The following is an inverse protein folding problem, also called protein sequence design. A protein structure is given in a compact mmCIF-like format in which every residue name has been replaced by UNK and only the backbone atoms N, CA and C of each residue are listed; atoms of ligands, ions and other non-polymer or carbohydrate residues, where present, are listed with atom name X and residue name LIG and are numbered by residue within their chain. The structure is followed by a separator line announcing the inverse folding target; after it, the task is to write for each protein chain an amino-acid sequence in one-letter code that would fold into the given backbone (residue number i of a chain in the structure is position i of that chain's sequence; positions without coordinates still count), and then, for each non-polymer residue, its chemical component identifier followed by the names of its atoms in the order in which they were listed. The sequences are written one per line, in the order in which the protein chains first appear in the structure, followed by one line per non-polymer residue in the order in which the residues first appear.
data_IF_037953661466
#
_entry.id   IF_037953661466
#
_cell.length_a   1.000
_cell.length_b   1.000
_cell.length_c   1.000
_cell.angle_alpha   90.00
_cell.angle_beta   90.00
_cell.angle_gamma   90.00
#
_symmetry.space_group_name_H-M   'P 1'
#
loop_
_entity.id
_entity.type
_entity.pdbx_description
1 polymer ?
#
# COMPACT_ATOMS: atom_id res chain seq x y z
N UNK A 1 24.08 17.13 -6.86
CA UNK A 1 24.38 16.62 -5.45
C UNK A 1 22.68 16.04 -5.65
N UNK A 2 21.62 15.32 -6.04
CA UNK A 2 20.15 15.23 -5.72
C UNK A 2 20.41 15.29 -4.27
N UNK A 3 19.50 16.56 -2.93
CA UNK A 3 19.31 15.73 -2.50
C UNK A 3 18.19 15.47 -2.05
N UNK A 4 18.69 13.55 -0.88
CA UNK A 4 17.80 12.81 -0.80
C UNK A 4 16.32 13.13 -0.29
N UNK A 5 15.33 13.55 -1.16
CA UNK A 5 13.94 13.96 -0.97
C UNK A 5 13.24 12.19 -0.19
N UNK A 6 12.29 12.67 0.39
CA UNK A 6 11.43 11.57 1.08
C UNK A 6 10.51 11.21 -0.13
N UNK A 7 10.09 9.67 0.14
CA UNK A 7 9.47 9.33 -1.29
C UNK A 7 8.35 8.36 -0.68
N UNK A 8 7.55 8.38 -1.26
CA UNK A 8 6.39 7.50 -1.11
C UNK A 8 6.03 6.17 -2.75
N UNK A 9 6.27 5.02 -2.15
CA UNK A 9 5.99 4.62 -3.12
C UNK A 9 4.58 3.45 -3.28
N UNK A 10 3.79 3.35 -3.73
CA UNK A 10 2.12 2.78 -3.67
C UNK A 10 2.16 1.71 -4.49
N UNK A 11 1.75 0.66 -4.25
CA UNK A 11 1.47 -0.44 -5.23
C UNK A 11 0.12 -0.14 -5.66
N UNK A 12 -0.39 -0.96 -6.80
CA UNK A 12 -1.74 -0.69 -7.06
C UNK A 12 -2.32 -0.20 -6.96
N UNK A 13 -3.95 -0.66 -6.52
CA UNK A 13 -5.18 0.41 -6.91
C UNK A 13 -5.18 1.22 -5.81
N UNK A 14 -4.71 1.19 -4.23
CA UNK A 14 -5.29 2.29 -3.76
C UNK A 14 -6.40 3.08 -3.43
N UNK A 15 -7.54 2.52 -3.34
CA UNK A 15 -8.93 2.68 -3.79
C UNK A 15 -8.96 2.88 -2.22
N UNK A 16 -10.10 4.39 -2.19
CA UNK A 16 -10.56 5.55 -1.71
C UNK A 16 -9.58 6.14 -0.82
N UNK A 17 -8.39 6.81 -0.64
CA UNK A 17 -7.25 7.28 -0.48
C UNK A 17 -6.29 7.95 -1.35
N UNK A 18 -6.21 7.65 -2.82
CA UNK A 18 -5.27 8.47 -3.57
C UNK A 18 -5.37 9.72 -3.71
N UNK A 19 -6.50 10.23 -3.32
CA UNK A 19 -6.40 11.99 -3.44
C UNK A 19 -5.30 12.43 -1.93
N UNK A 20 -5.37 11.44 -0.91
CA UNK A 20 -4.79 12.15 0.31
C UNK A 20 -3.05 12.33 -0.15
N UNK A 21 -2.87 11.55 -1.34
CA UNK A 21 -0.79 11.63 -1.52
C UNK A 21 -0.49 13.19 -2.18
N UNK A 22 -1.66 13.68 -2.16
CA UNK A 22 -1.99 15.54 -2.84
C UNK A 22 -0.92 16.08 -1.86
N UNK A 23 -1.22 15.93 -0.52
CA UNK A 23 -0.67 16.22 0.91
C UNK A 23 0.93 16.54 0.72
N UNK A 24 1.09 14.74 0.84
CA UNK A 24 2.79 14.39 0.45
C UNK A 24 3.45 15.19 -0.62
N UNK A 25 2.61 15.21 -1.52
CA UNK A 25 3.05 16.08 -3.12
C UNK A 25 3.61 17.00 -2.51
N UNK A 26 2.42 18.27 -2.01
CA UNK A 26 3.04 19.57 -1.58
C UNK A 26 3.92 19.88 -0.70
N UNK A 27 4.02 19.05 0.36
CA UNK A 27 5.15 18.88 1.56
C UNK A 27 6.45 18.08 0.49
N UNK A 28 6.84 18.06 -0.77
CA UNK A 28 7.67 17.80 -1.29
C UNK A 28 8.15 16.49 -1.29
N UNK A 29 7.48 15.58 -0.87
CA UNK A 29 7.65 14.04 -1.15
C UNK A 29 7.50 13.34 -3.02
N UNK A 30 8.20 12.52 -3.32
CA UNK A 30 8.35 12.05 -4.58
C UNK A 30 7.25 11.14 -3.96
N UNK A 31 6.55 10.63 -5.51
CA UNK A 31 5.41 9.69 -5.38
C UNK A 31 5.69 9.10 -6.59
N UNK A 32 5.67 7.72 -6.07
CA UNK A 32 5.51 6.84 -7.25
C UNK A 32 4.55 5.37 -7.27
N UNK A 33 4.23 5.59 -7.73
CA UNK A 33 2.70 4.23 -8.04
C UNK A 33 3.32 2.96 -8.89
N UNK A 34 3.65 1.67 -8.62
CA UNK A 34 3.56 0.51 -9.38
C UNK A 34 2.37 -0.17 -9.79
N UNK A 35 2.21 -0.34 -10.70
CA UNK A 35 1.31 -0.65 -11.89
C UNK A 35 1.09 -2.20 -11.92
N UNK A 36 -0.27 -2.72 -11.15
CA UNK A 36 -0.42 -4.09 -11.10
C UNK A 36 -0.16 -4.52 -12.86
N UNK A 37 0.04 -5.31 -13.14
CA UNK A 37 -0.48 -6.46 -14.12
C UNK A 37 -1.74 -6.46 -14.69
N UNK A 38 -2.62 -6.65 -13.61
CA UNK A 38 -3.97 -7.20 -13.82
C UNK A 38 -4.26 -5.86 -14.21
N UNK A 39 -4.87 -5.85 -14.85
CA UNK A 39 -5.75 -4.09 -15.64
C UNK A 39 -7.32 -4.52 -14.84
N UNK A 40 -7.56 -3.78 -14.02
CA UNK A 40 -9.07 -3.38 -13.45
C UNK A 40 -9.60 -2.12 -13.46
N UNK A 41 -10.52 -2.00 -14.75
CA UNK A 41 -11.06 -0.50 -15.06
C UNK A 41 -11.37 0.29 -14.05
N UNK A 42 -11.78 0.00 -13.25
CA UNK A 42 -12.20 0.68 -11.69
C UNK A 42 -10.28 1.52 -11.44
N UNK A 43 -9.83 0.98 -11.07
CA UNK A 43 -8.43 1.53 -10.79
C UNK A 43 -7.87 2.46 -11.76
N UNK A 44 -8.15 2.67 -13.10
CA UNK A 44 -7.99 3.78 -14.25
C UNK A 44 -7.57 5.03 -13.46
N UNK A 45 -8.78 5.38 -12.83
CA UNK A 45 -8.37 6.66 -12.13
C UNK A 45 -7.60 7.36 -10.76
N UNK A 46 -7.09 5.88 -10.32
CA UNK A 46 -6.36 6.23 -9.30
C UNK A 46 -5.35 6.63 -9.97
N UNK A 47 -4.45 5.91 -11.22
CA UNK A 47 -3.68 6.20 -11.76
C UNK A 47 -3.25 7.60 -12.37
N UNK A 48 -4.41 7.82 -13.08
CA UNK A 48 -4.55 9.63 -13.38
C UNK A 48 -4.72 10.36 -12.59
N UNK A 49 -4.89 10.01 -11.09
CA UNK A 49 -4.79 11.12 -9.93
C UNK A 49 -3.71 11.06 -9.91
N UNK A 50 -2.40 10.38 -9.62
CA UNK A 50 -1.45 9.87 -9.12
C UNK A 50 -0.51 10.94 -10.39
N UNK A 51 -0.80 10.67 -11.53
CA UNK A 51 -0.26 11.62 -13.18
C UNK A 51 -0.59 12.86 -12.82
N UNK A 52 -1.70 13.24 -12.40
CA UNK A 52 -2.40 14.80 -12.51
C UNK A 52 -1.48 15.41 -11.27
N UNK A 53 -1.04 14.69 -10.16
CA UNK A 53 -0.07 15.66 -8.95
C UNK A 53 1.26 15.69 -9.39
N UNK A 54 1.84 15.11 -10.52
CA UNK A 54 3.27 15.30 -10.78
C UNK A 54 3.46 14.08 -10.08
N UNK A 55 2.95 12.80 -9.80
CA UNK A 55 3.45 11.66 -8.98
C UNK A 55 4.10 10.99 -10.60
N UNK A 56 4.74 9.58 -10.77
CA UNK A 56 5.19 8.64 -11.68
C UNK A 56 4.70 7.54 -11.46
N UNK A 57 3.96 7.00 -12.72
CA UNK A 57 3.59 5.54 -12.59
C UNK A 57 4.79 4.85 -13.35
N UNK A 58 4.60 3.53 -13.06
CA UNK A 58 5.87 2.01 -13.11
C UNK A 58 5.23 0.98 -13.21
N UNK A 59 5.47 0.64 -14.68
CA UNK A 59 5.04 -0.81 -14.58
C UNK A 59 6.06 -1.96 -13.60
N UNK A 60 5.61 -2.89 -12.96
CA UNK A 60 6.13 -3.91 -12.10
C UNK A 60 6.76 -5.01 -13.49
N UNK A 61 8.23 -4.80 -12.94
CA UNK A 61 8.99 -6.02 -13.80
C UNK A 61 9.83 -6.93 -12.09
N UNK A 62 9.27 -8.01 -12.35
CA UNK A 62 10.22 -9.05 -10.85
C UNK A 62 11.39 -9.52 -11.51
N UNK A 63 12.19 -8.49 -11.66
CA UNK A 63 14.06 -8.32 -11.84
C UNK A 63 14.66 -7.93 -10.89
N UNK A 64 15.79 -8.16 -10.70
CA UNK A 64 16.85 -7.19 -9.81
C UNK A 64 16.99 -5.63 -10.14
N UNK A 65 17.14 -5.09 -11.50
CA UNK A 65 16.93 -3.86 -11.87
C UNK A 65 16.01 -2.91 -11.37
N UNK A 66 14.67 -3.35 -11.83
CA UNK A 66 13.77 -2.93 -11.52
C UNK A 66 13.98 -2.48 -9.71
N UNK A 67 13.78 -3.47 -8.92
CA UNK A 67 13.67 -3.38 -7.80
C UNK A 67 15.08 -2.86 -7.14
N UNK A 68 16.35 -2.44 -7.54
CA UNK A 68 17.30 -1.66 -7.23
C UNK A 68 16.90 -0.42 -7.80
N UNK A 69 16.27 0.21 -8.61
CA UNK A 69 15.72 0.88 -9.74
C UNK A 69 15.09 2.08 -8.75
N UNK A 70 14.20 1.16 -7.97
CA UNK A 70 13.23 1.71 -6.88
C UNK A 70 14.08 2.97 -6.12
N UNK A 71 15.33 2.52 -5.74
CA UNK A 71 16.44 3.48 -4.63
C UNK A 71 15.88 3.51 -3.59
N UNK A 72 15.01 2.37 -2.91
CA UNK A 72 14.62 2.21 -1.79
C UNK A 72 15.91 2.33 -0.49
N UNK A 73 15.74 3.14 0.62
CA UNK A 73 16.53 4.13 1.69
C UNK A 73 15.36 3.90 2.51
N UNK A 74 16.42 4.64 3.55
CA UNK A 74 15.33 5.06 5.06
C UNK A 74 14.65 6.51 4.99
N UNK A 75 13.83 7.17 3.74
CA UNK A 75 13.54 8.33 3.61
C UNK A 75 12.54 7.61 2.77
N UNK A 76 12.03 6.39 2.15
CA UNK A 76 11.26 5.61 1.81
C UNK A 76 10.36 4.46 2.17
N UNK A 77 9.05 5.13 2.26
CA UNK A 77 7.85 4.16 2.96
C UNK A 77 7.50 3.77 1.12
N UNK A 78 7.06 2.34 1.78
CA UNK A 78 6.12 1.37 0.66
C UNK A 78 5.23 1.08 1.02
N UNK A 79 3.86 0.99 0.53
CA UNK A 79 2.42 0.98 0.68
C UNK A 79 2.01 0.23 0.17
N UNK A 80 1.90 -0.99 0.28
CA UNK A 80 0.72 -2.34 -0.40
C UNK A 80 -0.77 -2.44 0.05
N UNK A 81 -1.96 -2.73 -0.46
CA UNK A 81 -3.06 -2.51 -0.66
C UNK A 81 -3.45 -4.34 -0.87
N UNK A 82 -4.67 -4.00 -1.00
CA UNK A 82 -5.15 -5.24 -1.22
C UNK A 82 -6.73 -5.46 -0.48
N UNK A 83 -7.96 -5.70 -1.07
CA UNK A 83 -9.11 -5.82 -0.89
C UNK A 83 -9.17 -7.62 -0.88
N UNK A 84 -8.72 -8.17 -1.26
CA UNK A 84 -8.97 -9.84 -1.40
C UNK A 84 -10.77 -10.15 -1.09
N UNK A 85 -11.84 -9.16 -1.27
CA UNK A 85 -13.18 -9.92 -1.56
C UNK A 85 -13.88 -11.13 -0.80
N UNK A 86 -12.97 -12.03 0.27
CA UNK A 86 -13.56 -13.18 0.71
C UNK A 86 -14.39 -13.79 0.13
N UNK A 87 -13.77 -14.25 -1.38
CA UNK A 87 -14.77 -15.14 -1.78
C UNK A 87 -15.95 -14.81 -2.61
N UNK A 88 -16.53 -13.31 -2.50
CA UNK A 88 -17.32 -13.29 -3.16
C UNK A 88 -17.18 -13.08 -4.76
N UNK A 89 -17.81 -14.32 -5.70
CA UNK A 89 -17.52 -14.50 -7.19
C UNK A 89 -17.59 -13.14 -7.94
N UNK A 90 -18.57 -12.22 -7.89
CA UNK A 90 -18.53 -10.87 -8.93
C UNK A 90 -17.57 -10.25 -8.34
N UNK A 91 -16.50 -10.20 -7.47
CA UNK A 91 -15.35 -9.68 -7.29
C UNK A 91 -13.93 -10.14 -7.49
N UNK A 92 -13.87 -11.54 -8.24
CA UNK A 92 -13.18 -12.29 -8.39
C UNK A 92 -11.53 -11.64 -9.12
N UNK A 93 -11.99 -10.31 -9.88
CA UNK A 93 -11.21 -9.49 -10.67
C UNK A 93 -9.96 -9.25 -9.34
N UNK A 94 -11.35 -8.38 -8.35
CA UNK A 94 -10.44 -8.39 -7.07
C UNK A 94 -9.19 -8.61 -6.68
N UNK A 95 -10.08 -10.21 -6.05
CA UNK A 95 -9.27 -10.64 -5.53
C UNK A 95 -7.56 -11.28 -6.12
N UNK A 96 -7.60 -11.20 -7.29
CA UNK A 96 -6.49 -11.36 -8.84
C UNK A 96 -5.88 -10.22 -8.69
N UNK A 97 -6.25 -9.33 -8.19
CA UNK A 97 -5.67 -7.71 -8.39
C UNK A 97 -4.64 -7.89 -7.18
N UNK A 98 -5.29 -8.37 -5.58
CA UNK A 98 -5.22 -8.08 -4.46
C UNK A 98 -4.07 -9.19 -4.32
N UNK A 99 -4.19 -10.07 -4.46
CA UNK A 99 -2.96 -11.16 -4.52
C UNK A 99 -1.71 -10.75 -5.36
N UNK A 100 -1.62 -10.12 -6.71
CA UNK A 100 -0.58 -9.21 -7.28
C UNK A 100 0.08 -8.24 -6.62
N UNK A 101 -1.21 -7.36 -5.78
CA UNK A 101 -0.23 -6.34 -4.85
C UNK A 101 0.34 -6.79 -3.48
N UNK A 102 0.11 -7.50 -3.28
CA UNK A 102 0.75 -8.67 -2.19
C UNK A 102 2.04 -9.42 -2.78
N UNK A 103 1.97 -9.74 -3.78
CA UNK A 103 2.80 -10.29 -4.25
C UNK A 103 3.91 -9.40 -4.64
N UNK A 104 3.88 -8.33 -5.11
CA UNK A 104 5.12 -7.36 -5.45
C UNK A 104 5.69 -6.60 -4.18
N UNK A 105 4.61 -6.20 -3.02
CA UNK A 105 4.93 -5.64 -1.75
C UNK A 105 6.26 -6.76 -1.31
N UNK A 106 5.29 -7.92 -1.48
CA UNK A 106 6.32 -9.17 -0.56
C UNK A 106 7.99 -9.36 -1.75
N UNK A 107 7.75 -9.19 -2.91
CA UNK A 107 8.99 -9.01 -3.64
C UNK A 107 10.31 -7.81 -2.75
N UNK A 108 9.07 -6.73 -2.84
CA UNK A 108 10.08 -5.41 -2.54
C UNK A 108 10.17 -5.76 -0.89
N UNK A 109 9.69 -5.94 -0.48
CA UNK A 109 9.72 -6.03 1.26
C UNK A 109 11.24 -7.27 1.30
N UNK A 110 11.31 -8.33 0.98
CA UNK A 110 12.16 -9.58 0.62
C UNK A 110 13.85 -8.54 0.24
N UNK A 111 13.59 -7.53 -1.25
CA UNK A 111 14.54 -7.13 -1.08
C UNK A 111 15.25 -5.87 -0.09
N UNK A 112 13.90 -5.19 -0.15
CA UNK A 112 14.56 -4.28 0.96
C UNK A 112 15.61 -4.76 2.32
N UNK A 113 15.23 -5.76 2.70
CA UNK A 113 15.15 -7.06 3.92
C UNK A 113 17.09 -7.06 3.57
N UNK A 114 16.95 -8.02 2.65
CA UNK A 114 18.21 -9.01 1.89
C UNK A 114 19.04 -7.85 1.90
N UNK A 115 19.14 -6.72 1.07
CA UNK A 115 20.40 -5.17 0.45
C UNK A 115 20.54 -4.35 1.75
N UNK A 116 19.17 -4.76 2.83
CA UNK A 116 19.29 -3.14 4.28
C UNK A 116 19.54 -2.21 3.81
N UNK A 117 18.44 -1.88 2.83
CA UNK A 117 18.08 -0.65 1.97
C UNK A 117 17.42 0.24 3.21
N UNK A 118 16.81 -0.54 4.13
CA UNK A 118 15.94 0.23 5.53
C UNK A 118 14.49 1.26 5.28
N UNK A 119 14.13 1.09 4.04
CA UNK A 119 12.80 1.40 3.62
C UNK A 119 11.77 1.00 4.57
N UNK A 120 10.61 1.59 4.75
CA UNK A 120 9.46 0.84 5.67
C UNK A 120 8.18 0.70 4.87
N UNK A 121 8.07 -0.45 5.28
CA UNK A 121 7.49 -1.17 4.50
C UNK A 121 5.85 -0.95 5.48
N UNK A 122 4.54 -0.89 4.59
CA UNK A 122 3.35 -0.93 5.45
C UNK A 122 2.45 -1.78 4.35
N UNK A 123 1.47 -2.60 4.87
CA UNK A 123 0.42 -3.36 4.33
C UNK A 123 -1.00 -2.97 4.90
N UNK A 124 -1.77 -2.31 4.32
CA UNK A 124 -2.77 -1.54 4.26
C UNK A 124 -3.89 -2.58 4.68
N UNK A 125 -4.92 -2.50 5.15
CA UNK A 125 -6.35 -3.74 5.00
C UNK A 125 -7.47 -2.75 5.36
N UNK A 126 -8.29 -2.23 3.85
CA UNK A 126 -9.56 -1.57 3.76
C UNK A 126 -10.26 -2.33 4.30
N UNK A 127 -11.88 -2.29 4.80
CA UNK A 127 -12.61 -2.67 5.65
C UNK A 127 -13.49 -3.68 4.99
N UNK A 128 -13.23 -4.12 3.73
CA UNK A 128 -13.78 -5.04 2.60
C UNK A 128 -12.71 -6.08 2.39
N UNK A 129 -11.93 -6.44 3.51
CA UNK A 129 -10.71 -7.55 3.13
C UNK A 129 -10.95 -8.37 3.82
N UNK A 130 -11.16 -9.60 3.09
CA UNK A 130 -11.90 -11.10 4.00
C UNK A 130 -10.72 -11.81 3.30
N UNK A 131 -10.54 -13.14 3.80
CA UNK A 131 -9.84 -14.34 3.36
C UNK A 131 -10.89 -15.33 2.83
N UNK A 132 -10.90 -15.74 1.62
CA UNK A 132 -12.00 -16.89 1.74
C UNK A 132 -11.63 -18.35 1.53
N UNK A 133 -10.30 -18.74 2.42
CA UNK A 133 -9.62 -19.68 2.77
C UNK A 133 -9.02 -19.60 3.12
N UNK A 134 -8.29 -20.74 3.89
CA UNK A 134 -7.43 -21.16 4.56
C UNK A 134 -5.87 -21.42 4.20
N UNK A 135 -6.20 -21.48 2.68
CA UNK A 135 -4.84 -21.41 1.70
C UNK A 135 -4.52 -19.96 1.16
N UNK A 136 -5.61 -18.65 1.30
CA UNK A 136 -5.11 -17.51 1.10
C UNK A 136 -4.68 -16.88 2.28
N UNK A 137 -4.91 -17.26 3.28
CA UNK A 137 -4.64 -16.68 5.04
C UNK A 137 -3.23 -17.10 5.04
N UNK A 138 -2.98 -18.64 4.42
CA UNK A 138 -1.39 -18.80 4.63
C UNK A 138 -0.46 -18.05 3.69
N UNK A 139 -1.23 -17.86 2.37
CA UNK A 139 -0.27 -17.42 1.20
C UNK A 139 -0.24 -15.86 1.78
N UNK A 140 -0.72 -15.40 2.75
CA UNK A 140 -1.13 -13.98 3.04
C UNK A 140 0.11 -13.47 4.36
N UNK A 141 -0.14 -14.73 5.15
CA UNK A 141 0.98 -14.77 6.35
C UNK A 141 2.30 -14.85 5.68
N UNK A 142 2.13 -15.47 4.48
CA UNK A 142 4.12 -15.64 4.44
C UNK A 142 4.63 -14.51 3.43
N UNK A 143 3.70 -13.92 3.03
CA UNK A 143 4.14 -12.27 2.64
C UNK A 143 4.33 -11.41 3.27
N UNK A 144 3.65 -11.25 4.20
CA UNK A 144 3.79 -10.51 5.77
C UNK A 144 5.03 -10.34 6.13
N UNK A 145 5.58 -11.42 6.04
CA UNK A 145 6.70 -11.31 6.87
C UNK A 145 7.58 -10.29 6.80
N UNK A 146 8.12 -9.84 5.59
CA UNK A 146 8.94 -8.48 5.74
C UNK A 146 8.48 -7.31 5.81
N UNK A 147 7.37 -7.25 6.31
CA UNK A 147 6.60 -5.85 6.93
C UNK A 147 6.92 -5.44 7.97
N UNK A 148 7.02 -3.84 7.86
CA UNK A 148 7.26 -3.35 9.49
C UNK A 148 6.21 -3.10 10.40
N UNK A 149 4.84 -2.58 9.68
CA UNK A 149 3.82 -2.04 9.72
C UNK A 149 2.82 -2.57 9.19
N UNK A 150 1.84 -2.96 10.15
CA UNK A 150 0.05 -2.97 9.32
C UNK A 150 -1.21 -2.27 10.05
N UNK A 151 -1.50 -1.74 9.20
CA UNK A 151 -2.67 -0.81 9.27
C UNK A 151 -4.06 -1.36 8.84
N UNK A 152 -4.96 -1.43 10.02
CA UNK A 152 -6.56 -2.05 9.65
C UNK A 152 -7.17 -0.30 9.46
N UNK A 153 -8.72 -0.24 8.95
CA UNK A 153 -9.29 0.56 8.86
C UNK A 153 -10.34 0.87 10.00
N UNK A 154 -10.33 -0.65 11.31
CA UNK A 154 -10.86 -0.78 12.46
C UNK A 154 -10.68 -2.20 12.27
N UNK A 155 -11.57 -1.91 13.85
CA UNK A 155 -10.65 -3.22 15.08
C UNK A 155 -10.92 -4.52 14.67
N UNK A 156 -12.17 -4.89 14.12
CA UNK A 156 -12.88 -5.70 13.55
C UNK A 156 -11.92 -6.45 12.50
N UNK A 157 -11.57 -5.82 11.81
CA UNK A 157 -10.52 -6.00 10.96
C UNK A 157 -9.00 -6.59 11.32
N UNK A 158 -8.66 -5.84 12.23
CA UNK A 158 -7.50 -6.35 13.03
C UNK A 158 -7.39 -7.64 13.79
N UNK A 159 -8.80 -7.52 14.36
CA UNK A 159 -8.85 -9.19 15.13
C UNK A 159 -9.15 -10.19 14.37
N UNK A 160 -9.80 -9.85 12.89
CA UNK A 160 -9.74 -11.29 12.03
C UNK A 160 -8.64 -11.59 11.32
N UNK A 161 -8.25 -10.34 10.62
CA UNK A 161 -6.56 -11.21 10.28
C UNK A 161 -5.75 -11.48 11.54
N UNK A 162 -5.85 -10.77 12.80
CA UNK A 162 -4.85 -11.75 13.79
C UNK A 162 -5.10 -12.99 14.49
N UNK A 163 -6.84 -13.16 14.39
CA UNK A 163 -7.36 -14.78 14.50
C UNK A 163 -6.72 -15.53 13.40
N UNK A 164 -6.71 -15.34 12.23
CA UNK A 164 -6.46 -16.16 10.92
C UNK A 164 -5.10 -16.23 10.41
N UNK A 165 -4.37 -15.17 11.04
CA UNK A 165 -3.02 -15.35 10.47
C UNK A 165 -1.90 -14.49 11.63
N UNK A 166 -1.35 -16.39 12.52
CA UNK A 166 -0.24 -16.49 13.39
C UNK A 166 0.72 -15.10 13.30
N UNK A 167 1.47 -14.86 12.15
CA UNK A 167 2.40 -14.18 11.72
C UNK A 167 1.95 -12.68 12.18
N UNK A 168 0.70 -11.82 12.11
CA UNK A 168 0.04 -10.98 12.23
C UNK A 168 0.00 -10.64 13.73
N UNK A 169 0.00 -11.50 14.32
CA UNK A 169 0.32 -11.12 15.89
C UNK A 169 1.16 -10.46 16.52
N UNK A 170 2.47 -10.97 16.00
CA UNK A 170 3.58 -10.22 16.48
C UNK A 170 4.12 -9.28 15.33
N UNK A 171 3.31 -8.87 14.45
CA UNK A 171 3.69 -7.41 13.85
C UNK A 171 3.36 -6.27 14.82
N UNK A 172 3.74 -5.06 14.34
CA UNK A 172 3.40 -3.57 15.13
C UNK A 172 2.19 -3.24 14.22
N UNK A 173 1.18 -2.76 14.56
CA UNK A 173 -0.10 -2.03 14.07
C UNK A 173 -0.74 -1.13 14.34
N UNK A 174 -1.50 -0.25 13.67
CA UNK A 174 -2.64 0.87 13.80
C UNK A 174 -3.68 0.76 13.48
N UNK A 175 -4.43 1.34 13.99
CA UNK A 175 -5.72 1.66 13.80
C UNK A 175 -6.16 2.74 12.94
N UNK A 176 -6.65 2.78 11.71
CA UNK A 176 -6.79 4.42 11.40
C UNK A 176 -6.56 4.31 9.92
N UNK A 177 -7.68 5.18 8.97
CA UNK A 177 -7.75 5.26 7.44
C UNK A 177 -6.40 5.98 7.10
N UNK A 178 -5.95 5.45 5.91
CA UNK A 178 -4.32 6.33 5.41
C UNK A 178 -5.45 7.36 4.35
N UNK A 179 -6.10 8.17 5.29
CA UNK A 179 -7.02 9.29 4.51
C UNK A 179 -6.37 10.87 5.19
N UNK A 180 -6.16 11.37 4.28
CA UNK A 180 -5.43 12.86 4.66
C UNK A 180 -6.10 13.70 4.27
N UNK A 181 -7.14 14.32 4.89
CA UNK A 181 -8.36 15.40 3.95
C UNK A 181 -7.44 16.69 3.56
N UNK A 182 -7.30 16.87 2.45
CA UNK A 182 -6.50 17.57 2.24
C UNK A 182 -6.81 19.81 2.65
N UNK A 183 -6.00 20.20 3.12
CA UNK A 183 -6.03 20.96 3.36
C UNK A 183 -7.19 22.27 3.18
N UNK A 184 -7.12 22.19 2.19
CA UNK A 184 -8.33 22.81 1.42
C UNK A 184 -9.78 22.79 1.96
N UNK A 185 -9.94 21.05 2.19
CA UNK A 185 -11.44 20.81 3.02
C UNK A 185 -11.56 20.25 3.84
N UNK A 186 -10.51 20.65 4.88
CA UNK A 186 -10.26 20.98 6.38
C UNK A 186 -10.29 21.90 6.23
N UNK A 187 -11.76 22.90 6.01
CA UNK A 187 -11.84 24.40 6.96
C UNK A 187 -11.70 24.73 8.05
N UNK A 188 -10.14 25.31 8.39
CA UNK A 188 -10.09 25.66 9.41
C UNK A 188 -11.02 26.70 10.75
N UNK A 189 -12.23 25.74 10.82
CA UNK A 189 -12.86 27.01 11.95
C UNK A 189 -12.27 26.90 12.84
N UNK A 190 -11.38 28.34 12.66
CA UNK A 190 -10.50 28.88 13.85
C UNK A 190 -10.48 30.56 13.04
N UNK A 191 -11.58 30.66 12.85
CA UNK A 191 -11.72 31.91 12.89
C UNK A 191 -12.67 32.13 14.56
N UNK A 192 -10.81 32.78 15.58
CA UNK A 192 -10.96 33.45 16.27
C UNK A 192 -10.03 31.99 17.82
N UNK A 193 -9.14 32.56 17.58
CA UNK A 193 -8.36 32.69 19.28
C UNK A 193 -7.55 33.27 19.58
#
# INVERSE_FOLDING_TARGET
MKLNKKKIILIGQNCWFVDSFLFFKECGYEIIMIKTLNHVDWFKSNYDIIESIGGQIVYYESNYSFLDGLGLNNKTIVIGGGYFSGGINSLECLEKCSLEELEILYQISKFNYQYHRNAFIVRYFNGDSGFSSSYIADFFGKKIKYVDLLVFDNVNLQEFVTNNVEVAKNKKFIIGWIETPLRRFVSVGCSKC
#
